data_IF_888866050258
#
_entry.id   IF_888866050258
#
_cell.length_a   1.000
_cell.length_b   1.000
_cell.length_c   1.000
_cell.angle_alpha   90.00
_cell.angle_beta   90.00
_cell.angle_gamma   90.00
#
_symmetry.space_group_name_H-M   'P 1'
#
loop_
_entity.id
_entity.type
_entity.pdbx_description
1 polymer ?
#
# COMPACT_ATOMS: atom_id res chain seq x y z
N UNK A 1 17.66 22.22 2.74
CA UNK A 1 16.59 21.52 4.01
C UNK A 1 15.49 21.34 4.02
N UNK A 2 14.56 22.36 4.13
CA UNK A 2 13.19 21.90 4.24
C UNK A 2 12.36 21.39 3.22
N UNK A 3 12.69 22.04 2.26
CA UNK A 3 12.65 20.87 0.44
C UNK A 3 12.72 19.30 1.00
N UNK A 4 12.98 18.89 1.84
CA UNK A 4 13.24 16.94 2.16
C UNK A 4 12.62 16.89 3.18
N UNK A 5 13.00 17.61 4.17
CA UNK A 5 12.00 17.68 5.33
C UNK A 5 10.70 17.38 5.29
N UNK A 6 9.99 18.44 5.06
CA UNK A 6 8.80 18.43 4.69
C UNK A 6 7.92 17.40 4.24
N UNK A 7 8.52 17.08 3.02
CA UNK A 7 8.22 16.06 2.47
C UNK A 7 7.86 14.65 2.96
N UNK A 8 9.17 14.31 3.68
CA UNK A 8 9.93 12.89 4.61
C UNK A 8 8.51 12.86 5.71
N UNK A 9 8.31 13.90 6.11
CA UNK A 9 7.28 14.24 7.39
C UNK A 9 5.87 14.09 7.29
N UNK A 10 5.36 14.65 5.81
CA UNK A 10 4.40 14.01 5.58
C UNK A 10 4.00 13.02 4.98
N UNK A 11 5.24 12.68 4.23
CA UNK A 11 4.88 11.25 3.75
C UNK A 11 4.90 10.02 5.25
N UNK A 12 5.33 10.27 6.27
CA UNK A 12 5.70 9.59 7.28
C UNK A 12 4.37 9.54 8.01
N UNK A 13 3.77 10.94 8.05
CA UNK A 13 2.41 11.35 8.88
C UNK A 13 1.45 10.61 7.99
N UNK A 14 1.29 10.55 6.65
CA UNK A 14 0.21 10.25 5.71
C UNK A 14 -0.02 8.68 6.11
N UNK A 15 1.45 7.50 5.74
CA UNK A 15 1.36 6.58 6.01
C UNK A 15 0.89 5.97 7.51
N UNK A 16 1.89 6.01 8.25
CA UNK A 16 1.27 6.27 9.66
C UNK A 16 -0.23 6.39 10.12
N UNK A 17 -0.57 7.03 9.69
CA UNK A 17 -2.36 7.85 10.16
C UNK A 17 -2.99 6.96 8.84
N UNK A 18 -2.57 7.04 7.60
CA UNK A 18 -4.07 6.00 7.27
C UNK A 18 -4.06 5.00 7.05
N UNK A 19 -2.57 4.14 7.75
CA UNK A 19 -2.93 2.64 8.56
C UNK A 19 -3.35 2.35 9.43
N UNK A 20 -3.43 3.76 10.17
CA UNK A 20 -4.40 3.34 11.47
C UNK A 20 -5.65 3.04 11.45
N UNK A 21 -6.20 4.58 10.55
CA UNK A 21 -7.32 4.96 10.34
C UNK A 21 -7.99 3.54 9.39
N UNK A 22 -7.45 2.72 8.46
CA UNK A 22 -8.00 1.83 7.78
C UNK A 22 -8.23 0.70 8.94
N UNK A 23 -6.79 0.64 9.90
CA UNK A 23 -7.59 -0.44 10.70
C UNK A 23 -8.58 -0.02 11.88
N UNK A 24 -8.33 1.15 12.16
CA UNK A 24 -9.65 1.42 12.80
C UNK A 24 -11.61 1.49 12.34
N UNK A 25 -11.36 1.79 11.18
CA UNK A 25 -12.66 1.92 10.20
C UNK A 25 -13.13 0.20 9.82
N UNK A 26 -12.25 -0.79 10.13
CA UNK A 26 -11.94 -2.37 9.78
C UNK A 26 -12.66 -2.74 11.14
N UNK A 27 -12.50 -2.08 12.18
CA UNK A 27 -12.31 -3.04 13.72
C UNK A 27 -14.04 -2.11 14.01
N UNK A 28 -14.44 -1.09 13.27
CA UNK A 28 -15.86 -0.46 13.38
C UNK A 28 -17.23 -1.86 13.02
N UNK A 29 -18.23 -1.61 13.98
CA UNK A 29 -19.27 -2.86 13.59
C UNK A 29 -19.85 -2.80 12.29
N UNK A 30 -20.10 -4.55 11.72
CA UNK A 30 -20.30 -4.54 10.31
C UNK A 30 -21.70 -3.55 9.47
N UNK A 31 -22.26 -2.90 10.61
CA UNK A 31 -24.06 -1.89 10.10
C UNK A 31 -23.07 -1.01 9.69
N UNK A 32 -21.75 -0.62 10.07
CA UNK A 32 -21.24 0.82 9.44
C UNK A 32 -20.57 0.59 8.39
N UNK A 33 -19.93 -0.66 7.90
CA UNK A 33 -19.17 -1.16 6.43
C UNK A 33 -20.02 -0.68 5.31
N UNK A 34 -21.10 -0.58 5.18
CA UNK A 34 -21.89 0.30 4.01
C UNK A 34 -21.34 1.80 4.03
N UNK A 35 -21.58 2.07 5.00
CA UNK A 35 -20.99 3.85 4.73
C UNK A 35 -19.61 4.04 4.96
N UNK A 36 -18.95 3.14 5.51
CA UNK A 36 -17.43 3.59 5.05
C UNK A 36 -16.86 2.91 3.67
N UNK A 37 -17.85 1.76 2.95
CA UNK A 37 -17.69 1.89 1.63
C UNK A 37 -18.00 2.78 0.82
N UNK A 38 -19.11 3.47 1.30
CA UNK A 38 -19.64 4.51 0.51
C UNK A 38 -18.99 5.99 0.71
N UNK A 39 -18.73 6.16 1.44
CA UNK A 39 -17.40 7.27 2.00
C UNK A 39 -16.26 7.29 1.42
N UNK A 40 -16.06 5.87 1.06
CA UNK A 40 -14.40 5.74 0.67
C UNK A 40 -14.51 6.20 -0.53
N UNK A 41 -15.73 5.54 -1.44
CA UNK A 41 -15.68 5.58 -2.51
C UNK A 41 -16.27 7.00 -3.29
N UNK A 42 -17.10 8.24 -2.71
CA UNK A 42 -16.78 9.39 -2.57
C UNK A 42 -15.63 10.09 -2.90
N UNK A 43 -14.58 9.57 -1.59
CA UNK A 43 -13.12 10.05 -1.65
C UNK A 43 -12.29 9.23 -2.61
N UNK A 44 -12.31 8.00 -3.46
CA UNK A 44 -12.11 7.94 -4.45
C UNK A 44 -12.31 8.23 -5.66
N UNK A 45 -13.61 9.16 -6.22
CA UNK A 45 -14.12 9.64 -6.81
C UNK A 45 -12.76 11.38 -7.01
N UNK A 46 -13.24 11.58 -5.52
CA UNK A 46 -12.78 13.08 -5.49
C UNK A 46 -11.25 12.83 -5.54
N UNK A 47 -10.55 11.97 -5.09
CA UNK A 47 -9.02 11.29 -5.36
C UNK A 47 -8.30 11.61 -6.50
N UNK A 48 -9.40 11.16 -7.19
CA UNK A 48 -9.32 10.66 -8.99
C UNK A 48 -9.34 12.26 -9.59
N UNK A 49 -10.45 13.12 -9.22
CA UNK A 49 -10.24 14.35 -9.86
C UNK A 49 -9.34 15.20 -9.39
N UNK A 50 -8.60 15.08 -8.04
CA UNK A 50 -7.59 16.30 -7.48
C UNK A 50 -6.36 15.66 -7.91
N UNK A 51 -6.40 13.95 -8.40
CA UNK A 51 -5.03 13.81 -9.07
C UNK A 51 -5.10 14.29 -10.66
N UNK A 52 -6.25 14.47 -11.21
CA UNK A 52 -6.13 14.64 -12.55
C UNK A 52 -6.16 16.45 -12.81
N UNK A 53 -6.51 17.00 -11.68
CA UNK A 53 -6.15 18.33 -11.36
C UNK A 53 -4.93 18.82 -11.30
N UNK A 54 -4.34 18.66 -10.70
CA UNK A 54 -2.84 18.14 -10.02
C UNK A 54 -1.88 17.50 -10.89
N UNK A 55 -2.22 16.69 -11.61
CA UNK A 55 -1.47 16.29 -13.09
C UNK A 55 -0.97 17.35 -13.85
N UNK A 56 -1.89 17.93 -14.26
CA UNK A 56 -1.41 18.85 -15.25
C UNK A 56 -0.85 19.88 -14.65
N UNK A 57 -0.01 20.12 -13.53
CA UNK A 57 0.71 21.60 -13.11
C UNK A 57 1.80 20.86 -12.38
N UNK A 58 2.90 21.93 -12.77
CA UNK A 58 4.19 21.59 -11.57
C UNK A 58 4.47 22.68 -10.75
N UNK A 59 4.17 22.19 -9.69
CA UNK A 59 4.50 23.43 -8.35
C UNK A 59 4.29 22.19 -7.01
N UNK A 60 5.16 22.74 -5.85
CA UNK A 60 5.20 22.15 -4.76
C UNK A 60 4.03 21.41 -4.39
N UNK A 61 2.95 22.17 -4.49
CA UNK A 61 1.44 21.92 -4.02
C UNK A 61 0.80 20.86 -4.82
N UNK A 62 1.07 21.14 -6.26
CA UNK A 62 0.27 19.83 -7.36
C UNK A 62 1.07 18.39 -6.64
N UNK A 63 2.85 18.10 -6.05
CA UNK A 63 3.05 17.50 -5.67
C UNK A 63 2.43 16.54 -4.55
N UNK A 64 2.17 17.42 -3.39
CA UNK A 64 1.47 16.79 -2.47
C UNK A 64 0.00 16.54 -2.73
N UNK A 65 -0.73 17.12 -3.42
CA UNK A 65 -1.99 16.95 -3.54
C UNK A 65 -1.76 15.77 -4.39
N UNK A 66 -1.06 15.75 -5.06
CA UNK A 66 -0.93 14.38 -6.16
C UNK A 66 -0.75 12.85 -5.67
N UNK A 67 0.42 13.15 -4.48
CA UNK A 67 0.33 12.32 -3.87
C UNK A 67 -0.15 11.74 -2.84
N UNK A 68 -0.95 12.59 -2.13
CA UNK A 68 -1.57 12.42 -1.43
C UNK A 68 -3.57 11.85 -2.16
N UNK A 69 -4.18 12.47 -2.98
CA UNK A 69 -4.55 11.63 -3.95
C UNK A 69 -4.57 10.07 -4.63
N UNK A 70 -3.18 9.79 -4.96
CA UNK A 70 -2.43 8.39 -4.76
C UNK A 70 -2.92 7.75 -3.74
N UNK A 71 -2.07 7.54 -2.36
CA UNK A 71 -2.74 7.78 -1.48
C UNK A 71 -3.79 7.15 -0.79
N UNK A 72 -5.11 8.23 -1.14
CA UNK A 72 -6.66 7.94 -1.34
C UNK A 72 -7.03 6.86 -1.91
N UNK A 73 -6.42 6.39 -3.26
CA UNK A 73 -6.55 5.77 -4.24
C UNK A 73 -6.76 4.53 -3.62
N UNK A 74 -5.57 4.19 -3.37
CA UNK A 74 -4.63 3.11 -2.53
C UNK A 74 -5.81 2.50 -1.16
N UNK A 75 -5.94 3.39 -0.58
CA UNK A 75 -6.46 3.66 1.10
C UNK A 75 -7.71 3.15 0.58
N UNK A 76 -8.74 3.14 -0.55
CA UNK A 76 -9.87 2.92 -0.78
C UNK A 76 -9.74 1.11 -1.29
N UNK A 77 -8.88 0.61 -1.71
CA UNK A 77 -8.39 -0.42 -2.58
C UNK A 77 -8.67 -1.57 -1.20
N UNK A 78 -7.51 -0.92 0.00
CA UNK A 78 -7.54 -1.38 0.95
C UNK A 78 -8.80 -1.70 2.23
N UNK A 79 -9.30 -0.63 2.40
CA UNK A 79 -10.96 -1.35 2.69
C UNK A 79 -11.48 -1.85 2.23
N UNK A 80 -11.78 -1.39 0.92
CA UNK A 80 -12.30 -2.54 0.51
C UNK A 80 -12.13 -4.31 0.63
N UNK A 81 -10.74 -4.57 0.86
CA UNK A 81 -10.10 -6.00 0.41
C UNK A 81 -10.46 -5.96 2.15
N UNK A 82 -10.26 -5.42 3.64
CA UNK A 82 -10.21 -5.56 4.86
C UNK A 82 -11.84 -5.42 5.34
N UNK A 83 -12.80 -4.99 4.26
CA UNK A 83 -14.29 -5.01 4.66
C UNK A 83 -15.15 -6.52 4.13
N UNK A 84 -13.94 -6.78 3.50
CA UNK A 84 -14.35 -8.23 2.05
C UNK A 84 -15.76 -7.82 1.30
N UNK A 85 -15.39 -6.79 0.69
CA UNK A 85 -16.14 -6.67 -0.61
C UNK A 85 -15.55 -7.08 -1.85
N UNK A 86 -13.81 -6.65 -2.00
CA UNK A 86 -13.06 -6.89 -3.04
C UNK A 86 -12.13 -7.64 -2.36
N UNK A 87 -12.94 -9.38 -2.27
CA UNK A 87 -11.11 -10.31 -1.89
C UNK A 87 -11.21 -11.36 -3.17
N UNK A 88 -11.77 -12.35 -3.16
CA UNK A 88 -11.60 -13.10 -4.41
C UNK A 88 -13.61 -14.38 -4.36
N UNK A 89 -13.22 -14.95 -5.59
CA UNK A 89 -14.23 -15.87 -5.70
C UNK A 89 -14.33 -17.21 -4.16
N UNK A 90 -13.09 -17.70 -4.12
CA UNK A 90 -12.88 -18.24 -2.65
C UNK A 90 -12.51 -17.83 -1.76
N UNK A 91 -13.53 -17.81 -0.96
CA UNK A 91 -13.62 -17.32 0.76
C UNK A 91 -14.21 -18.33 1.89
N UNK A 92 -13.28 -19.38 1.23
CA UNK A 92 -13.07 -20.73 2.61
C UNK A 92 -11.39 -20.78 2.35
N UNK A 93 -11.10 -21.52 3.73
CA UNK A 93 -9.12 -21.95 4.04
C UNK A 93 -8.99 -22.82 2.53
N UNK A 94 -7.67 -22.79 2.64
CA UNK A 94 -6.70 -23.20 1.75
C UNK A 94 -6.93 -24.95 2.37
N UNK A 95 -7.12 -25.73 1.27
CA UNK A 95 -7.60 -27.39 1.45
C UNK A 95 -6.28 -28.04 2.51
N UNK A 96 -6.22 -28.57 3.53
CA UNK A 96 -5.37 -28.94 4.15
C UNK A 96 -4.03 -29.72 3.43
N UNK A 97 -3.17 -29.63 3.50
CA UNK A 97 -1.76 -30.37 2.85
C UNK A 97 -1.68 -29.41 1.60
N UNK A 98 -2.44 -28.58 0.87
CA UNK A 98 -2.08 -27.91 -0.60
C UNK A 98 -0.48 -27.66 -0.46
N UNK A 99 -0.34 -28.34 -1.30
CA UNK A 99 1.62 -27.85 -1.96
C UNK A 99 1.50 -27.55 -3.35
N UNK A 100 2.60 -26.55 -3.57
CA UNK A 100 2.87 -26.44 -4.97
C UNK A 100 1.50 -25.85 -5.73
N UNK A 101 1.28 -26.05 -6.59
CA UNK A 101 0.47 -25.36 -7.91
C UNK A 101 -0.83 -25.51 -6.86
N UNK A 102 -1.41 -26.60 -6.52
CA UNK A 102 -2.77 -26.12 -6.00
C UNK A 102 -3.11 -25.00 -5.08
N UNK A 103 -1.86 -25.31 -3.91
CA UNK A 103 -1.93 -23.66 -3.04
C UNK A 103 -1.51 -22.56 -4.08
N UNK A 104 -0.92 -22.73 -4.91
CA UNK A 104 -0.83 -20.91 -5.45
C UNK A 104 -1.86 -20.75 -6.15
N UNK A 105 -3.05 -21.70 -7.25
CA UNK A 105 -3.96 -21.61 -7.35
C UNK A 105 -4.82 -21.24 -6.62
N UNK A 106 -5.00 -21.87 -5.52
CA UNK A 106 -6.42 -21.76 -4.53
C UNK A 106 -5.88 -19.89 -3.94
N UNK A 107 -4.73 -20.13 -4.10
CA UNK A 107 -3.99 -18.15 -2.74
C UNK A 107 -4.40 -17.04 -4.24
N UNK A 108 -4.41 -17.11 -5.52
CA UNK A 108 -5.08 -16.65 -6.59
C UNK A 108 -6.76 -16.35 -6.66
N UNK A 109 -7.07 -17.54 -6.51
CA UNK A 109 -8.64 -17.67 -6.55
C UNK A 109 -8.39 -16.65 -4.96
N UNK A 110 -8.33 -16.59 -3.88
CA UNK A 110 -8.53 -15.79 -2.85
C UNK A 110 -8.75 -14.27 -3.23
N UNK A 111 -7.60 -13.83 -3.62
CA UNK A 111 -7.28 -12.16 -3.68
C UNK A 111 -7.91 -11.99 -4.96
N UNK A 112 -8.34 -13.13 -6.15
CA UNK A 112 -8.68 -12.33 -7.53
C UNK A 112 -9.19 -10.96 -7.74
N UNK A 113 -10.53 -10.89 -7.16
CA UNK A 113 -11.05 -9.87 -7.54
C UNK A 113 -10.55 -8.38 -6.65
N UNK A 114 -9.60 -8.61 -5.80
CA UNK A 114 -8.58 -7.47 -5.22
C UNK A 114 -7.35 -7.28 -6.34
N UNK A 115 -6.84 -8.21 -7.08
CA UNK A 115 -6.00 -8.00 -8.09
C UNK A 115 -6.29 -7.33 -9.06
N UNK A 116 -7.81 -7.69 -9.28
CA UNK A 116 -8.34 -7.13 -10.84
C UNK A 116 -9.03 -5.50 -10.43
N UNK A 117 -9.17 -5.49 -8.95
CA UNK A 117 -9.65 -4.03 -8.60
C UNK A 117 -8.70 -3.27 -8.64
N UNK A 118 -7.30 -3.78 -8.16
CA UNK A 118 -6.24 -2.73 -8.36
C UNK A 118 -5.22 -2.74 -9.86
N UNK A 119 -6.07 -3.48 -10.32
CA UNK A 119 -5.56 -2.98 -12.27
C UNK A 119 -6.50 -1.99 -12.65
N UNK A 120 -7.77 -2.14 -12.24
CA UNK A 120 -8.56 -1.03 -12.77
C UNK A 120 -8.10 0.57 -12.40
N UNK A 121 -8.27 0.41 -10.68
CA UNK A 121 -7.31 1.60 -10.28
C UNK A 121 -6.05 2.02 -11.02
N UNK A 122 -5.16 1.25 -11.22
CA UNK A 122 -4.27 1.63 -11.92
C UNK A 122 -4.14 1.82 -13.41
N UNK A 123 -5.07 1.44 -14.06
CA UNK A 123 -5.47 1.98 -15.37
C UNK A 123 -6.61 3.39 -15.35
N UNK A 124 -7.10 3.71 -14.09
CA UNK A 124 -8.11 4.92 -14.06
C UNK A 124 -6.77 6.35 -13.15
N UNK A 125 -5.70 5.57 -12.49
CA UNK A 125 -4.53 6.41 -12.32
C UNK A 125 -3.69 7.25 -13.74
N UNK A 126 -3.36 5.99 -14.45
CA UNK A 126 -2.77 6.60 -15.34
C UNK A 126 -3.55 7.21 -16.69
N UNK A 127 -4.25 7.04 -16.90
CA UNK A 127 -5.48 7.37 -17.96
C UNK A 127 -5.24 8.96 -17.02
N UNK A 128 -6.30 9.61 -15.80
CA UNK A 128 -5.97 10.87 -15.09
C UNK A 128 -4.29 11.51 -15.07
N UNK A 129 -3.25 10.47 -15.38
CA UNK A 129 -2.45 11.22 -15.21
C UNK A 129 -1.36 10.86 -16.50
N UNK A 130 -2.00 10.51 -17.58
CA UNK A 130 -1.37 10.33 -18.85
C UNK A 130 -0.70 11.46 -19.77
N UNK A 131 0.74 11.12 -20.03
CA UNK A 131 0.93 12.36 -20.87
C UNK A 131 1.03 13.87 -20.05
N UNK A 132 0.95 13.81 -18.54
CA UNK A 132 0.72 15.00 -17.84
C UNK A 132 2.05 15.18 -17.73
N UNK A 133 2.51 16.49 -16.95
CA UNK A 133 3.85 17.16 -16.49
C UNK A 133 4.06 16.69 -14.78
N UNK A 134 2.73 16.25 -14.20
CA UNK A 134 3.59 15.97 -12.76
C UNK A 134 2.76 14.33 -12.75
N UNK A 135 4.27 13.43 -12.90
CA UNK A 135 3.51 12.14 -12.72
C UNK A 135 3.91 11.95 -11.30
N UNK A 136 3.81 12.67 -9.90
CA UNK A 136 3.76 12.07 -8.40
C UNK A 136 2.73 11.44 -8.09
N UNK A 137 1.63 11.32 -8.59
CA UNK A 137 0.48 10.53 -8.24
C UNK A 137 0.64 8.89 -9.18
N UNK A 138 1.32 8.63 -10.62
CA UNK A 138 1.22 8.04 -11.19
C UNK A 138 2.52 7.00 -10.26
N UNK A 139 3.95 7.24 -9.86
CA UNK A 139 4.62 7.09 -9.34
C UNK A 139 4.78 6.53 -8.27
N UNK A 140 3.54 7.05 -7.13
CA UNK A 140 3.33 6.39 -6.00
C UNK A 140 2.59 5.80 -6.00
N UNK A 141 1.44 5.39 -6.54
CA UNK A 141 0.80 4.32 -6.80
C UNK A 141 1.50 3.05 -7.25
N UNK A 142 2.42 3.27 -8.53
CA UNK A 142 3.46 2.35 -8.51
C UNK A 142 4.04 1.70 -7.71
N UNK A 143 4.77 2.23 -6.86
CA UNK A 143 5.43 2.05 -5.67
C UNK A 143 4.63 1.12 -4.81
N UNK A 144 3.29 1.62 -4.35
CA UNK A 144 2.58 1.17 -3.43
C UNK A 144 2.39 -0.12 -3.62
N UNK A 145 2.03 -0.30 -5.35
CA UNK A 145 1.45 -1.79 -5.88
C UNK A 145 2.63 -2.52 -5.69
N UNK A 146 3.87 -1.98 -6.30
CA UNK A 146 4.76 -2.99 -6.59
C UNK A 146 5.55 -3.39 -5.07
N UNK A 147 5.21 -2.92 -3.89
CA UNK A 147 5.47 -2.97 -2.82
C UNK A 147 4.65 -4.02 -2.51
N UNK A 148 3.65 -3.91 -2.55
CA UNK A 148 2.16 -4.43 -2.00
C UNK A 148 2.47 -6.01 -2.53
N UNK A 149 2.40 -6.20 -3.98
CA UNK A 149 2.62 -7.45 -4.74
C UNK A 149 3.96 -8.33 -4.11
N UNK A 150 5.55 -7.67 -3.94
CA UNK A 150 6.19 -8.26 -2.91
C UNK A 150 5.68 -8.53 -1.90
N UNK A 151 5.07 -7.71 -1.14
CA UNK A 151 4.80 -8.03 0.59
C UNK A 151 3.70 -9.68 0.08
N UNK A 152 3.00 -9.75 -0.34
CA UNK A 152 2.45 -10.43 -0.68
C UNK A 152 2.97 -11.88 -1.29
N UNK A 153 3.79 -12.08 -2.18
CA UNK A 153 4.63 -13.15 -2.46
C UNK A 153 5.75 -13.30 -1.14
N UNK A 154 5.89 -12.26 -0.48
CA UNK A 154 7.22 -12.67 0.41
C UNK A 154 6.43 -13.76 1.74
N UNK A 155 5.07 -13.02 2.04
CA UNK A 155 3.93 -13.52 2.95
C UNK A 155 3.51 -15.05 2.52
N UNK A 156 3.40 -14.95 0.87
CA UNK A 156 3.07 -16.48 0.59
C UNK A 156 4.50 -17.57 0.69
N UNK A 157 5.56 -17.59 0.25
CA UNK A 157 6.53 -18.18 0.22
C UNK A 157 6.89 -18.59 1.52
N UNK A 158 6.97 -17.38 2.77
CA UNK A 158 7.08 -17.26 3.82
C UNK A 158 7.60 -16.28 4.94
N UNK A 159 7.33 -16.13 6.13
CA UNK A 159 8.22 -14.72 6.88
C UNK A 159 8.05 -15.47 8.10
N UNK A 160 8.41 -14.19 8.60
CA UNK A 160 8.25 -14.41 10.28
C UNK A 160 7.11 -13.79 10.67
N UNK A 161 6.92 -12.75 10.39
CA UNK A 161 5.42 -12.03 11.19
C UNK A 161 4.79 -11.98 9.91
N UNK A 162 3.60 -12.51 10.08
CA UNK A 162 2.56 -12.64 8.56
C UNK A 162 1.71 -11.72 8.73
N UNK A 163 1.64 -10.67 10.12
CA UNK A 163 0.78 -9.72 10.63
C UNK A 163 -0.62 -9.90 10.81
N UNK A 164 -0.58 -11.35 11.21
CA UNK A 164 -2.02 -12.06 11.44
C UNK A 164 -3.26 -10.81 12.38
N UNK A 165 -2.52 -10.37 13.25
CA UNK A 165 -3.14 -9.15 14.01
C UNK A 165 -4.02 -8.28 13.05
N UNK A 166 -3.64 -8.08 12.13
CA UNK A 166 -4.31 -6.96 11.13
C UNK A 166 -5.36 -7.32 10.23
N UNK A 167 -5.83 -8.73 10.41
CA UNK A 167 -6.33 -9.15 9.66
C UNK A 167 -7.70 -9.15 10.62
N UNK A 168 -9.20 -8.45 9.75
CA UNK A 168 -10.39 -8.90 10.80
C UNK A 168 -10.76 -10.38 10.84
N UNK A 169 -11.41 -10.49 11.75
CA UNK A 169 -12.09 -11.90 11.69
C UNK A 169 -12.80 -12.97 11.19
N UNK A 170 -13.68 -12.11 9.79
CA UNK A 170 -14.33 -12.51 8.69
C UNK A 170 -13.06 -13.12 7.87
N UNK A 171 -11.62 -12.60 7.87
CA UNK A 171 -10.68 -12.80 6.68
C UNK A 171 -9.55 -13.70 7.19
N UNK A 172 -9.91 -14.07 8.64
CA UNK A 172 -8.64 -15.07 9.31
C UNK A 172 -8.50 -16.76 8.25
N UNK A 173 -9.50 -16.89 7.26
CA UNK A 173 -9.29 -17.97 6.75
C UNK A 173 -8.25 -17.69 5.48
N UNK A 174 -7.95 -16.79 5.66
CA UNK A 174 -6.55 -16.23 4.98
C UNK A 174 -5.32 -16.12 5.21
N UNK A 175 -5.73 -16.23 6.40
CA UNK A 175 -3.90 -17.09 7.58
C UNK A 175 -3.53 -18.73 7.06
N UNK A 176 -4.45 -19.51 6.38
CA UNK A 176 -4.48 -20.61 6.00
C UNK A 176 -3.64 -20.81 4.76
N UNK A 177 -3.34 -19.48 3.82
CA UNK A 177 -2.63 -19.66 2.63
C UNK A 177 -1.27 -19.13 2.95
N UNK A 178 -1.05 -18.66 4.03
CA UNK A 178 0.44 -18.20 4.58
C UNK A 178 1.07 -19.28 5.18
N UNK A 179 2.50 -18.68 5.22
CA UNK A 179 3.89 -19.91 5.43
C UNK A 179 4.71 -19.22 6.00
N UNK A 180 4.52 -19.64 7.77
CA UNK A 180 5.38 -18.90 8.71
C UNK A 180 6.90 -19.97 8.45
N UNK A 181 7.54 -18.54 7.96
CA UNK A 181 9.77 -19.02 7.64
C UNK A 181 10.65 -18.00 8.55
N UNK A 182 11.62 -18.18 8.89
CA UNK A 182 12.43 -17.26 9.59
C UNK A 182 12.47 -16.08 8.35
N UNK A 183 12.70 -16.73 6.54
CA UNK A 183 12.73 -15.77 6.04
C UNK A 183 12.62 -16.76 4.29
N UNK A 184 12.08 -15.88 3.06
CA UNK A 184 12.69 -16.69 2.16
C UNK A 184 13.24 -16.21 1.36
N UNK A 185 13.84 -16.56 -0.05
CA UNK A 185 14.83 -16.23 -0.99
C UNK A 185 14.48 -14.80 -1.68
N UNK A 186 13.42 -14.47 -1.59
CA UNK A 186 12.54 -13.43 -2.57
C UNK A 186 12.96 -11.98 -1.68
N UNK A 187 12.82 -12.52 -0.47
CA UNK A 187 13.24 -11.05 0.46
C UNK A 187 14.19 -10.37 0.34
N UNK A 188 15.52 -11.30 0.05
CA UNK A 188 16.52 -10.51 0.07
C UNK A 188 16.88 -9.50 -1.53
N UNK A 189 16.07 -10.24 -2.74
CA UNK A 189 16.01 -9.64 -4.39
C UNK A 189 14.92 -8.59 -3.55
N UNK A 190 13.92 -8.59 -2.98
CA UNK A 190 13.15 -7.23 -2.74
C UNK A 190 13.58 -5.92 -2.48
N UNK A 191 14.29 -6.10 -1.30
CA UNK A 191 15.20 -5.56 -0.67
C UNK A 191 16.33 -4.66 -1.06
N UNK A 192 17.07 -5.67 -2.20
CA UNK A 192 18.04 -5.17 -2.92
C UNK A 192 17.84 -4.12 -4.16
N UNK A 193 16.26 -4.84 -4.64
CA UNK A 193 16.20 -3.90 -5.83
C UNK A 193 14.87 -2.84 -5.49
N UNK A 194 14.66 -2.84 -4.17
CA UNK A 194 13.67 -1.64 -4.02
C UNK A 194 14.75 -0.92 -3.61
N UNK A 195 16.01 -1.04 -3.05
CA UNK A 195 17.19 -0.30 -2.58
C UNK A 195 18.16 0.53 -4.02
N UNK A 196 18.05 -0.13 -4.77
CA UNK A 196 18.40 0.13 -6.06
C UNK A 196 18.06 0.82 -6.91
N UNK A 197 16.39 1.30 -6.41
CA UNK A 197 15.34 2.57 -7.35
C UNK A 197 15.62 3.41 -6.42
N UNK A 198 15.33 3.35 -4.63
CA UNK A 198 15.50 4.35 -3.83
C UNK A 198 16.99 5.22 -3.54
N UNK A 199 17.83 4.52 -3.78
CA UNK A 199 19.19 5.47 -3.76
C UNK A 199 19.29 6.46 -5.23
N UNK A 200 19.09 5.96 -6.19
CA UNK A 200 19.54 7.07 -7.50
C UNK A 200 18.07 8.48 -7.29
N UNK A 201 17.10 7.90 -6.65
CA UNK A 201 15.91 8.65 -6.56
C UNK A 201 16.23 9.39 -5.38
N UNK A 202 17.12 9.31 -4.50
CA UNK A 202 17.33 10.80 -3.09
C UNK A 202 18.31 10.92 -3.98
N UNK A 203 19.66 10.44 -4.40
CA UNK A 203 20.88 11.01 -5.08
C UNK A 203 20.60 12.03 -6.37
N UNK A 204 19.33 11.99 -6.78
CA UNK A 204 18.43 13.07 -8.10
C UNK A 204 17.50 14.28 -7.04
N UNK A 205 17.16 13.71 -6.28
CA UNK A 205 16.67 14.67 -5.19
C UNK A 205 17.27 15.58 -4.37
N UNK A 206 18.58 14.98 -4.21
CA UNK A 206 19.59 16.35 -3.41
C UNK A 206 20.67 16.72 -4.56
N UNK A 207 20.39 16.36 -5.72
CA UNK A 207 21.18 17.32 -6.72
C UNK A 207 21.47 18.97 -6.89
N UNK A 208 21.80 19.34 -6.70
CA UNK A 208 21.77 20.88 -6.89
C UNK A 208 21.27 21.20 -8.58
N UNK A 209 21.05 20.16 -9.31
CA UNK A 209 20.62 20.76 -10.41
C UNK A 209 19.16 20.45 -10.71
N UNK A 210 18.57 20.04 -9.60
CA UNK A 210 17.10 19.37 -9.63
C UNK A 210 16.21 20.58 -9.42
N UNK A 211 14.79 20.72 -9.83
CA UNK A 211 14.38 21.72 -9.64
C UNK A 211 13.76 21.54 -8.78
N UNK A 212 13.01 22.56 -7.54
CA UNK A 212 12.54 22.41 -6.03
C UNK A 212 11.22 21.39 -6.05
N UNK A 213 10.39 21.65 -7.42
CA UNK A 213 9.30 20.25 -7.62
C UNK A 213 9.83 19.22 -7.40
N UNK A 214 10.72 18.77 -8.06
CA UNK A 214 11.12 17.62 -8.35
C UNK A 214 12.06 17.19 -6.95
N UNK A 215 12.86 17.92 -6.74
CA UNK A 215 12.83 17.75 -5.30
C UNK A 215 11.70 17.20 -4.42
N UNK A 216 10.91 17.97 -4.23
CA UNK A 216 9.69 17.41 -3.36
C UNK A 216 9.15 16.29 -4.09
N UNK A 217 8.86 15.86 -5.51
CA UNK A 217 8.39 15.03 -6.11
C UNK A 217 9.23 13.14 -5.17
N UNK A 218 10.27 13.94 -5.54
CA UNK A 218 11.09 12.40 -5.15
C UNK A 218 11.22 12.49 -4.07
N UNK A 219 11.42 13.02 -3.22
CA UNK A 219 11.63 13.05 -1.64
C UNK A 219 10.33 12.55 -0.96
N UNK A 220 8.68 12.77 -1.44
CA UNK A 220 7.33 12.32 -1.09
C UNK A 220 7.75 10.76 -1.21
N UNK A 221 8.17 10.80 -2.78
CA UNK A 221 7.76 9.22 -3.08
C UNK A 221 9.05 8.32 -3.09
N UNK A 222 10.29 8.64 -2.61
CA UNK A 222 11.27 8.12 -2.04
C UNK A 222 10.89 7.77 -0.83
N UNK A 223 10.57 8.74 0.26
CA UNK A 223 10.19 8.71 1.55
C UNK A 223 9.36 7.34 1.38
N UNK A 224 8.27 7.15 0.86
CA UNK A 224 7.27 6.33 0.65
C UNK A 224 8.10 4.60 0.24
N UNK A 225 8.93 4.59 -0.83
CA UNK A 225 9.89 3.68 -1.21
C UNK A 225 10.48 3.13 0.25
N UNK A 226 11.18 4.32 0.79
CA UNK A 226 12.25 3.61 2.18
C UNK A 226 11.25 3.24 3.36
N UNK A 227 9.56 3.40 3.24
CA UNK A 227 8.86 3.02 4.33
C UNK A 227 8.15 1.44 3.92
N UNK A 228 7.91 1.24 3.07
CA UNK A 228 8.13 0.23 2.24
C UNK A 228 9.11 -1.02 2.49
N UNK A 229 10.28 -0.31 2.44
CA UNK A 229 11.61 -1.14 2.82
C UNK A 229 11.47 -1.71 3.88
N UNK A 230 11.19 -0.67 4.81
CA UNK A 230 10.97 -0.90 6.27
C UNK A 230 10.11 -2.14 7.14
N UNK A 231 8.92 -1.80 6.14
CA UNK A 231 7.72 -2.23 6.18
C UNK A 231 8.25 -4.27 5.95
N UNK A 232 8.77 -4.28 4.47
CA UNK A 232 9.54 -5.76 4.35
C UNK A 232 10.31 -6.06 5.53
N UNK A 233 10.89 -5.13 5.95
CA UNK A 233 11.93 -5.44 7.00
C UNK A 233 11.17 -6.13 8.69
N UNK A 234 10.03 -5.76 8.70
CA UNK A 234 9.36 -6.10 9.76
C UNK A 234 8.79 -7.66 9.67
N UNK A 235 9.13 -8.07 8.36
CA UNK A 235 8.40 -9.23 8.15
C UNK A 235 9.43 -10.17 8.40
N UNK A 236 10.80 -10.23 8.67
CA UNK A 236 11.59 -10.88 9.29
C UNK A 236 12.43 -10.06 10.34
N UNK A 237 12.32 -9.40 11.00
CA UNK A 237 12.77 -8.55 12.47
C UNK A 237 11.58 -9.20 13.53
N UNK A 238 12.16 -10.16 14.62
CA UNK A 238 10.83 -10.15 15.33
C UNK A 238 11.02 -8.80 16.53
N UNK A 239 10.29 -8.12 15.57
CA UNK A 239 9.83 -6.41 16.38
C UNK A 239 8.25 -7.17 16.02
N UNK A 240 6.95 -6.28 16.83
CA UNK A 240 5.83 -6.64 16.67
C UNK A 240 5.41 -4.82 16.19
N UNK A 241 5.04 -5.06 14.96
CA UNK A 241 4.77 -3.91 14.70
C UNK A 241 3.34 -3.44 14.25
N UNK A 242 2.56 -4.00 15.49
CA UNK A 242 1.31 -3.54 15.71
C UNK A 242 1.24 -3.00 16.93
N UNK A 243 2.60 -2.38 17.81
CA UNK A 243 2.98 -1.67 18.70
C UNK A 243 2.42 0.11 18.09
N UNK A 244 2.50 0.04 16.85
CA UNK A 244 2.57 1.25 15.97
C UNK A 244 0.84 1.96 16.09
N UNK A 245 0.35 1.41 15.97
CA UNK A 245 -1.14 0.78 15.70
C UNK A 245 -1.81 0.64 16.82
N UNK A 246 -1.58 0.19 18.10
CA UNK A 246 -2.77 -0.24 18.76
C UNK A 246 -4.22 0.79 19.34
N UNK A 247 -3.65 2.03 18.74
CA UNK A 247 -5.43 2.91 18.86
C UNK A 247 -6.18 2.72 17.76
N UNK A 248 -5.37 1.98 16.24
CA UNK A 248 -6.50 1.60 15.18
C UNK A 248 -6.70 0.38 15.94
N UNK A 249 -6.26 -0.59 16.25
CA UNK A 249 -6.78 -1.77 16.46
C UNK A 249 -8.17 -1.98 18.49
N UNK A 250 -7.69 -0.70 18.71
CA UNK A 250 -8.52 -0.82 20.03
C UNK A 250 -10.27 -0.72 19.56
N UNK A 251 -10.46 -0.38 18.11
CA UNK A 251 -11.67 -0.26 17.56
C UNK A 251 -12.35 -2.18 18.08
N UNK A 252 -11.66 -2.77 17.21
CA UNK A 252 -12.34 -4.00 17.70
C UNK A 252 -12.92 -4.83 18.83
N UNK A 253 -12.17 -3.92 20.06
CA UNK A 253 -13.18 -4.91 21.43
C UNK A 253 -14.58 -3.92 21.05
#
# INVERSE_FOLDING_TARGET
MALHVLPVLFTLLVWWFSTGAILYLNGLPNRTFKWTMGLASVMLALALWGLSVSSLQISIGSAYCAFLCAVLVWAWQEIAFLLGYVTGPRRVPCTPGATGWKRTSEAIQAVLHHELALIGLAIAVAAVSWDAPNQTGLWTFGILWAMRTSAKLNIFLGVRNLAESFLPDHLRYMETYFRRAPMNALFPFSVILSSAVAIPMWMTAIAPTTSEFQAVQLSLIGAMLVLAIVEHGFMVVPLAPEALWKWGLSSRK
#
